data_IF_356865641612
#
_entry.id   IF_356865641612
#
_cell.length_a   1.000
_cell.length_b   1.000
_cell.length_c   1.000
_cell.angle_alpha   90.00
_cell.angle_beta   90.00
_cell.angle_gamma   90.00
#
_symmetry.space_group_name_H-M   'P 1'
#
loop_
_entity.id
_entity.type
_entity.pdbx_description
1 polymer ?
#
# COMPACT_ATOMS: atom_id res chain seq x y z
N UNK A 1 -18.48 -2.83 69.96
CA UNK A 1 -18.71 -3.77 69.36
C UNK A 1 -19.13 -3.63 68.03
N UNK A 2 -19.47 -2.12 68.15
CA UNK A 2 -19.81 -2.09 66.06
C UNK A 2 -18.83 -1.09 64.82
N UNK A 3 -17.83 -0.97 65.34
CA UNK A 3 -16.64 -0.51 64.60
C UNK A 3 -15.66 -0.94 64.17
N UNK A 4 -15.71 -2.18 64.92
CA UNK A 4 -14.70 -3.45 64.51
C UNK A 4 -15.20 -4.51 63.51
N UNK A 5 -16.52 -4.59 63.61
CA UNK A 5 -17.34 -5.43 62.54
C UNK A 5 -17.45 -4.55 61.32
N UNK A 6 -17.35 -3.24 61.10
CA UNK A 6 -17.88 -2.69 59.97
C UNK A 6 -16.05 -2.12 59.05
N UNK A 7 -15.09 -2.38 60.07
CA UNK A 7 -13.69 -2.72 59.39
C UNK A 7 -13.62 -3.55 58.71
N UNK A 8 -13.95 -4.99 59.01
CA UNK A 8 -14.00 -6.43 58.48
C UNK A 8 -14.42 -6.53 57.74
N UNK A 9 -15.93 -5.79 57.33
CA UNK A 9 -16.70 -5.85 56.09
C UNK A 9 -16.13 -4.86 54.61
N UNK A 10 -14.87 -3.65 55.20
CA UNK A 10 -14.61 -2.96 54.11
C UNK A 10 -13.90 -3.51 53.69
N UNK A 11 -12.73 -3.79 54.65
CA UNK A 11 -11.64 -5.11 54.09
C UNK A 11 -12.16 -6.18 53.57
N UNK A 12 -12.73 -6.69 53.74
CA UNK A 12 -13.23 -8.38 53.06
C UNK A 12 -13.75 -7.81 51.88
N UNK A 13 -14.43 -6.40 51.43
CA UNK A 13 -15.59 -5.62 50.43
C UNK A 13 -14.25 -5.32 49.59
N UNK A 14 -12.76 -4.77 50.09
CA UNK A 14 -11.55 -4.11 49.50
C UNK A 14 -11.37 -5.84 48.98
N UNK A 15 -10.40 -6.20 49.79
CA UNK A 15 -10.23 -7.34 49.19
C UNK A 15 -11.15 -8.79 48.18
N UNK A 16 -12.36 -8.40 48.36
CA UNK A 16 -12.81 -8.83 47.24
C UNK A 16 -12.99 -7.99 45.92
N UNK A 17 -13.08 -6.66 46.12
CA UNK A 17 -13.07 -6.28 44.92
C UNK A 17 -11.03 -6.07 44.64
N UNK A 18 -10.75 -6.21 45.02
CA UNK A 18 -9.28 -5.99 44.38
C UNK A 18 -9.19 -7.83 44.05
N UNK A 19 -9.68 -8.72 44.43
CA UNK A 19 -9.33 -9.79 43.34
C UNK A 19 -9.99 -10.32 42.45
N UNK A 20 -11.42 -9.13 42.44
CA UNK A 20 -12.15 -9.48 41.02
C UNK A 20 -11.50 -8.66 40.28
N UNK A 21 -10.40 -7.34 40.54
CA UNK A 21 -10.09 -6.87 39.40
C UNK A 21 -9.08 -7.84 38.58
N UNK A 22 -8.30 -8.45 39.24
CA UNK A 22 -6.73 -9.03 39.16
C UNK A 22 -7.31 -9.71 38.39
N UNK A 23 -8.23 -10.52 38.36
CA UNK A 23 -8.75 -11.68 37.65
C UNK A 23 -9.26 -11.19 36.19
N UNK A 24 -10.35 -9.94 36.31
CA UNK A 24 -10.37 -8.91 35.24
C UNK A 24 -9.25 -9.04 34.39
N UNK A 25 -8.64 -8.42 35.02
CA UNK A 25 -7.21 -7.61 34.40
C UNK A 25 -6.83 -8.99 33.52
N UNK A 26 -6.29 -10.40 34.06
CA UNK A 26 -6.08 -11.58 33.74
C UNK A 26 -6.34 -11.73 32.61
N UNK A 27 -7.77 -11.57 32.53
CA UNK A 27 -8.92 -12.40 31.65
C UNK A 27 -8.41 -10.98 30.53
N UNK A 28 -8.28 -10.35 30.53
CA UNK A 28 -8.20 -8.93 29.84
C UNK A 28 -6.85 -9.46 28.98
N UNK A 29 -5.63 -9.43 29.55
CA UNK A 29 -4.75 -10.00 28.91
C UNK A 29 -4.62 -11.51 28.14
N UNK A 30 -5.78 -11.73 28.30
CA UNK A 30 -5.60 -13.63 27.93
C UNK A 30 -6.28 -13.10 26.51
N UNK A 31 -7.22 -12.38 26.45
CA UNK A 31 -7.91 -11.85 25.30
C UNK A 31 -7.00 -11.56 24.13
N UNK A 32 -6.42 -10.29 25.01
CA UNK A 32 -5.45 -9.66 23.94
C UNK A 32 -4.52 -10.83 23.44
N UNK A 33 -3.72 -11.60 24.55
CA UNK A 33 -2.44 -11.96 23.46
C UNK A 33 -3.38 -13.06 22.74
N UNK A 34 -3.91 -13.82 22.90
CA UNK A 34 -4.75 -14.76 22.18
C UNK A 34 -5.24 -13.86 20.64
N UNK A 35 -5.77 -12.64 20.79
CA UNK A 35 -6.19 -11.94 20.21
C UNK A 35 -5.29 -11.43 18.96
N UNK A 36 -3.96 -11.29 18.97
CA UNK A 36 -2.70 -10.89 18.76
C UNK A 36 -2.39 -12.46 17.86
N UNK A 37 -2.00 -13.21 18.74
CA UNK A 37 -1.80 -14.84 18.20
C UNK A 37 -2.85 -14.87 17.02
N UNK A 38 -4.08 -15.10 17.49
CA UNK A 38 -4.70 -15.41 16.04
C UNK A 38 -4.32 -13.86 14.84
N UNK A 39 -4.25 -13.03 15.08
CA UNK A 39 -4.09 -12.21 14.19
C UNK A 39 -3.00 -12.46 13.47
N UNK A 40 -1.62 -12.77 14.02
CA UNK A 40 -0.89 -12.85 13.24
C UNK A 40 -1.25 -14.36 12.41
N UNK A 41 -1.56 -15.13 12.82
CA UNK A 41 -2.18 -16.71 12.23
C UNK A 41 -3.46 -16.32 10.90
N UNK A 42 -3.37 -14.96 10.90
CA UNK A 42 -4.33 -14.60 9.44
C UNK A 42 -5.87 -14.90 10.34
N UNK A 43 -6.41 -15.22 11.60
CA UNK A 43 -7.59 -15.86 11.32
C UNK A 43 -8.27 -14.29 12.20
N UNK A 44 -8.47 -13.71 11.16
CA UNK A 44 -8.96 -11.93 11.80
C UNK A 44 -10.42 -12.14 11.86
N UNK A 45 -11.15 -12.84 11.63
CA UNK A 45 -12.45 -12.69 12.78
C UNK A 45 -12.27 -13.37 14.05
N UNK A 46 -11.62 -14.57 14.61
CA UNK A 46 -11.56 -14.87 15.86
C UNK A 46 -10.68 -14.29 16.41
N UNK A 47 -9.94 -13.74 15.95
CA UNK A 47 -8.96 -12.34 16.66
C UNK A 47 -9.92 -11.12 16.80
N UNK A 48 -10.85 -10.53 16.03
CA UNK A 48 -11.62 -9.56 16.47
C UNK A 48 -12.43 -9.83 17.47
N UNK A 49 -12.77 -10.98 17.59
CA UNK A 49 -13.55 -11.35 18.61
C UNK A 49 -13.07 -10.98 19.88
N UNK A 50 -11.87 -11.77 20.43
CA UNK A 50 -10.91 -11.15 20.97
C UNK A 50 -10.64 -10.27 21.83
N UNK A 51 -10.06 -9.04 20.52
CA UNK A 51 -10.01 -8.15 20.93
C UNK A 51 -11.51 -7.26 21.88
N UNK A 52 -12.78 -7.65 20.92
CA UNK A 52 -13.54 -6.50 21.94
C UNK A 52 -14.00 -7.81 23.01
N UNK A 53 -14.04 -8.50 23.19
CA UNK A 53 -13.91 -9.52 24.76
C UNK A 53 -13.06 -8.40 25.71
N UNK A 54 -11.84 -8.12 24.76
CA UNK A 54 -10.52 -7.32 25.93
C UNK A 54 -10.81 -6.10 26.13
N UNK A 55 -12.07 -5.51 24.59
CA UNK A 55 -12.38 -4.16 25.00
C UNK A 55 -14.12 -3.91 25.81
N UNK A 56 -14.24 -4.84 25.97
CA UNK A 56 -15.43 -4.87 26.98
C UNK A 56 -15.15 -4.56 28.52
N UNK A 57 -14.24 -5.59 28.60
CA UNK A 57 -13.23 -5.55 30.09
C UNK A 57 -12.67 -4.46 29.93
N UNK A 58 -11.70 -3.53 29.57
CA UNK A 58 -11.55 -2.18 29.73
C UNK A 58 -11.63 -1.43 28.30
N UNK A 59 -12.64 -0.89 28.47
CA UNK A 59 -13.10 0.04 26.79
C UNK A 59 -12.41 1.43 26.66
N UNK A 60 -11.51 1.67 28.01
CA UNK A 60 -10.61 2.84 27.96
C UNK A 60 -8.84 3.28 27.26
N UNK A 61 -8.65 1.47 26.97
CA UNK A 61 -7.50 1.00 26.37
C UNK A 61 -7.87 1.08 24.81
N UNK A 62 -7.14 1.80 24.35
CA UNK A 62 -7.19 2.52 22.81
C UNK A 62 -6.82 0.94 21.62
N UNK A 63 -5.65 0.68 22.64
CA UNK A 63 -5.20 -0.62 21.41
C UNK A 63 -5.87 -1.81 21.34
N UNK A 64 -6.61 -1.64 22.04
CA UNK A 64 -8.24 -2.92 21.39
C UNK A 64 -8.89 -2.40 20.13
N UNK A 65 -9.02 -1.17 20.42
CA UNK A 65 -9.76 -0.74 18.76
C UNK A 65 -9.03 -0.81 18.12
N UNK A 66 -7.84 -0.28 18.10
CA UNK A 66 -6.50 -0.43 16.98
C UNK A 66 -6.56 -1.73 16.22
N UNK A 67 -6.76 -2.60 17.65
CA UNK A 67 -6.21 -3.85 16.81
C UNK A 67 -7.64 -4.36 16.16
N UNK A 68 -9.06 -4.21 16.45
CA UNK A 68 -10.26 -4.08 16.31
C UNK A 68 -10.09 -3.54 14.74
N UNK A 69 -10.01 -2.35 14.70
CA UNK A 69 -9.89 -1.98 13.39
C UNK A 69 -8.62 -2.86 12.08
N UNK A 70 -7.81 -2.76 12.54
CA UNK A 70 -6.47 -3.67 11.85
C UNK A 70 -7.43 -5.13 11.28
N UNK A 71 -8.30 -5.89 12.30
CA UNK A 71 -8.72 -6.99 12.08
C UNK A 71 -9.61 -6.85 10.59
N UNK A 72 -10.64 -5.57 11.22
CA UNK A 72 -11.22 -5.40 10.19
C UNK A 72 -10.82 -4.63 8.56
N UNK A 73 -9.82 -3.59 9.00
CA UNK A 73 -9.23 -3.40 7.47
C UNK A 73 -8.90 -4.88 6.97
N UNK A 74 -8.25 -6.00 7.50
CA UNK A 74 -7.76 -6.75 6.52
C UNK A 74 -9.10 -8.01 6.29
N UNK A 75 -10.07 -7.81 6.64
CA UNK A 75 -11.64 -8.52 6.06
C UNK A 75 -12.23 -7.30 5.51
N UNK A 76 -11.45 -6.26 4.95
CA UNK A 76 -12.07 -5.26 3.69
C UNK A 76 -13.16 -4.87 4.25
N UNK A 77 -13.75 -4.93 5.60
CA UNK A 77 -15.17 -4.17 6.57
C UNK A 77 -14.22 -2.66 6.43
N UNK A 78 -14.01 -1.82 6.09
CA UNK A 78 -13.05 -0.65 5.91
C UNK A 78 -14.50 0.48 6.56
N UNK A 79 -15.36 0.57 6.31
CA UNK A 79 -16.25 1.83 7.42
C UNK A 79 -16.36 1.24 8.30
N UNK A 80 -16.14 0.06 8.80
CA UNK A 80 -16.25 -0.70 10.39
C UNK A 80 -14.79 -0.74 11.25
N UNK A 81 -14.10 -0.14 10.36
CA UNK A 81 -12.72 -0.34 10.81
C UNK A 81 -12.52 1.14 11.07
N UNK A 82 -13.24 2.30 10.34
CA UNK A 82 -12.79 3.32 10.15
C UNK A 82 -13.30 4.18 11.69
N UNK A 83 -14.73 3.23 12.19
CA UNK A 83 -14.82 3.45 13.26
C UNK A 83 -14.45 2.97 14.88
N UNK A 84 -13.56 1.88 14.11
CA UNK A 84 -12.88 1.51 15.15
C UNK A 84 -11.33 2.18 15.70
N UNK A 85 -11.03 2.59 14.29
CA UNK A 85 -9.74 3.33 14.52
C UNK A 85 -10.39 4.94 15.02
N UNK A 86 -11.27 5.09 15.23
CA UNK A 86 -12.27 6.97 15.58
C UNK A 86 -11.93 6.68 16.99
N UNK A 87 -12.52 5.71 17.41
CA UNK A 87 -12.18 5.67 18.41
C UNK A 87 -10.98 5.26 19.46
N UNK A 88 -10.19 4.12 18.91
CA UNK A 88 -8.73 4.12 19.34
C UNK A 88 -8.15 5.87 19.62
N UNK A 89 -8.22 6.44 18.02
CA UNK A 89 -7.40 7.72 18.11
C UNK A 89 -8.35 8.60 19.01
N UNK A 90 -9.69 8.53 19.34
CA UNK A 90 -10.21 9.75 20.02
C UNK A 90 -9.45 8.84 22.07
N UNK A 91 -9.67 7.60 21.99
CA UNK A 91 -8.63 7.45 23.22
C UNK A 91 -7.09 8.02 23.71
N UNK A 92 -5.96 7.37 22.50
CA UNK A 92 -4.82 8.20 21.92
C UNK A 92 -4.39 8.00 21.18
N UNK A 93 -4.06 9.53 20.61
CA UNK A 93 -3.66 9.15 18.98
C UNK A 93 -2.60 8.50 18.58
N UNK A 94 -1.97 7.81 17.88
CA UNK A 94 -1.13 6.99 17.70
C UNK A 94 -0.62 6.97 16.19
N UNK A 95 0.48 7.15 15.18
CA UNK A 95 0.51 7.45 14.01
C UNK A 95 0.25 6.27 13.39
N UNK A 96 0.64 4.99 13.64
CA UNK A 96 0.28 3.86 12.55
C UNK A 96 -1.80 3.88 13.11
N UNK A 97 -2.00 4.00 13.70
CA UNK A 97 -3.32 4.09 14.12
C UNK A 97 -4.14 5.42 12.59
N UNK A 98 -3.43 6.68 13.08
CA UNK A 98 -3.91 7.88 11.56
C UNK A 98 -3.90 6.58 10.13
N UNK A 99 -2.58 6.17 10.11
CA UNK A 99 -1.77 5.72 9.20
C UNK A 99 -3.12 4.20 8.69
N UNK A 100 -3.79 3.59 9.67
CA UNK A 100 -4.28 2.56 8.47
C UNK A 100 -5.83 3.43 8.55
N UNK A 101 -6.01 4.40 9.23
CA UNK A 101 -7.54 4.81 8.67
C UNK A 101 -7.14 6.21 7.42
N UNK A 102 -6.27 6.48 7.05
CA UNK A 102 -5.91 6.95 5.68
C UNK A 102 -5.99 6.21 4.75
N UNK A 103 -5.48 4.88 4.80
CA UNK A 103 -5.78 3.58 3.65
C UNK A 103 -7.05 3.79 3.49
N UNK A 104 -7.55 3.24 4.74
CA UNK A 104 -9.39 2.90 4.75
C UNK A 104 -9.56 4.26 3.82
N UNK A 105 -9.54 4.92 3.86
CA UNK A 105 -10.47 6.43 3.65
C UNK A 105 -10.17 6.96 2.32
N UNK A 106 -8.95 6.15 1.52
CA UNK A 106 -8.62 6.16 0.04
C UNK A 106 -9.51 5.25 -0.32
N UNK A 107 -8.92 4.00 0.26
CA UNK A 107 -10.20 3.03 -0.36
C UNK A 107 -11.63 3.25 -0.35
N UNK A 108 -11.90 4.26 0.17
CA UNK A 108 -13.46 4.06 0.58
C UNK A 108 -13.83 5.45 -1.01
N UNK A 109 -12.51 5.93 -1.20
CA UNK A 109 -13.13 7.05 -2.18
C UNK A 109 -12.70 8.18 -1.58
N UNK A 110 -12.27 8.61 -0.63
CA UNK A 110 -12.16 9.88 0.84
C UNK A 110 -11.23 10.19 0.54
N UNK A 111 -10.29 10.94 -0.56
CA UNK A 111 -9.01 11.36 -0.46
C UNK A 111 -8.36 12.26 0.19
N UNK A 112 -9.40 12.94 0.15
CA UNK A 112 -9.06 14.52 1.17
C UNK A 112 -9.05 14.12 2.67
N UNK A 113 -10.08 13.37 2.67
CA UNK A 113 -9.60 13.39 4.52
C UNK A 113 -8.89 11.96 4.54
N UNK A 114 -8.29 10.97 3.72
CA UNK A 114 -7.00 10.52 3.73
C UNK A 114 -5.80 11.38 4.00
N UNK A 115 -5.62 12.28 3.06
CA UNK A 115 -4.34 13.16 3.19
C UNK A 115 -4.15 13.95 4.63
N UNK A 116 -5.53 14.12 5.12
CA UNK A 116 -5.38 15.06 6.08
C UNK A 116 -5.09 13.70 7.43
N UNK A 117 -5.66 12.48 7.18
CA UNK A 117 -5.13 11.35 8.23
C UNK A 117 -3.60 11.30 7.97
N UNK A 118 -3.47 11.28 7.25
CA UNK A 118 -1.74 10.77 6.62
C UNK A 118 -0.74 12.21 7.19
N UNK A 119 -1.43 13.46 7.32
CA UNK A 119 -0.50 14.44 7.41
C UNK A 119 0.01 14.49 9.29
N UNK A 120 -1.52 14.00 9.55
CA UNK A 120 -1.73 13.91 10.93
C UNK A 120 -0.65 12.55 11.77
N UNK A 121 -0.46 11.54 10.86
CA UNK A 121 0.29 10.23 10.53
C UNK A 121 1.69 10.93 11.06
N UNK A 122 1.85 11.74 10.26
CA UNK A 122 3.60 12.15 9.89
C UNK A 122 4.03 13.13 11.14
N UNK A 123 2.84 14.06 11.45
CA UNK A 123 3.33 15.11 12.19
C UNK A 123 3.36 13.92 14.31
N UNK A 124 2.69 13.19 14.04
CA UNK A 124 3.42 12.35 15.03
C UNK A 124 4.58 11.83 14.86
N UNK A 125 4.89 10.80 13.82
CA UNK A 125 6.24 10.36 13.37
C UNK A 125 6.71 10.30 12.03
N UNK A 126 7.16 11.27 11.67
CA UNK A 126 7.40 11.12 10.12
C UNK A 126 8.53 9.94 9.46
N UNK A 127 7.50 9.35 9.07
CA UNK A 127 7.85 7.87 8.56
C UNK A 127 8.03 7.65 7.12
N UNK A 128 8.73 6.86 6.27
CA UNK A 128 8.70 7.40 5.35
C UNK A 128 7.50 7.01 3.66
N UNK A 129 6.78 6.22 4.86
CA UNK A 129 5.85 5.12 4.04
C UNK A 129 4.74 6.32 3.77
N UNK A 130 4.27 6.96 5.45
CA UNK A 130 3.27 7.57 5.20
C UNK A 130 3.54 8.84 3.88
N UNK A 131 4.60 9.46 4.01
CA UNK A 131 5.36 10.29 2.61
C UNK A 131 4.68 9.67 1.24
N UNK A 132 4.92 8.47 1.20
CA UNK A 132 4.51 7.51 -0.23
C UNK A 132 3.35 7.59 -0.68
N UNK A 133 2.31 7.17 0.65
CA UNK A 133 1.15 7.00 0.14
C UNK A 133 0.29 8.29 0.05
N UNK A 134 0.78 9.40 1.12
CA UNK A 134 0.65 10.68 0.42
C UNK A 134 0.71 11.05 -0.37
N UNK A 135 2.00 11.07 -1.17
CA UNK A 135 2.27 11.14 -2.26
C UNK A 135 1.35 10.73 -4.01
N UNK A 136 1.08 9.70 -3.25
CA UNK A 136 0.42 8.67 -4.18
C UNK A 136 -1.33 9.19 -4.13
N UNK A 137 -1.68 9.58 -3.29
CA UNK A 137 -3.10 9.98 -3.59
C UNK A 137 -3.14 11.14 -4.13
N UNK A 138 -2.05 11.92 -3.79
CA UNK A 138 -2.02 13.56 -4.63
C UNK A 138 -1.66 13.62 -6.20
N UNK A 139 -1.03 12.06 -6.49
CA UNK A 139 -1.10 12.08 -7.57
C UNK A 139 -2.53 11.67 -8.38
N UNK A 140 -3.21 10.58 -7.60
CA UNK A 140 -4.27 10.82 -8.34
C UNK A 140 -5.06 11.69 -8.17
N UNK A 141 -5.13 12.70 -7.51
CA UNK A 141 -5.83 14.00 -7.44
C UNK A 141 -5.01 15.07 -8.80
N UNK A 142 -3.94 14.45 -9.24
CA UNK A 142 -3.57 15.83 -10.20
C UNK A 142 -2.85 16.64 -9.62
N UNK A 143 -2.59 16.31 -8.39
CA UNK A 143 -1.51 17.69 -7.83
C UNK A 143 -0.69 17.13 -7.62
N UNK A 144 0.33 17.65 -8.89
CA UNK A 144 1.64 17.20 -9.36
C UNK A 144 3.34 17.57 -8.13
N UNK A 145 2.68 19.24 -8.59
CA UNK A 145 3.61 19.64 -7.42
C UNK A 145 3.37 18.99 -6.22
N UNK A 146 2.71 19.03 -5.73
CA UNK A 146 2.42 19.20 -4.47
C UNK A 146 3.12 17.37 -3.85
N UNK A 147 2.50 16.50 -4.89
CA UNK A 147 3.04 15.14 -4.72
C UNK A 147 4.80 15.04 -4.83
N UNK A 148 5.37 15.86 -5.91
CA UNK A 148 6.57 15.80 -5.98
C UNK A 148 7.39 16.18 -4.58
N UNK A 149 6.72 17.26 -3.97
CA UNK A 149 7.12 17.72 -3.08
C UNK A 149 7.24 16.75 -1.53
N UNK A 150 5.99 16.19 -1.93
CA UNK A 150 6.23 15.47 -0.87
C UNK A 150 7.03 13.90 -0.94
N UNK A 151 7.47 13.38 -2.15
CA UNK A 151 8.00 12.41 -2.28
C UNK A 151 9.86 12.96 -1.88
N UNK A 152 9.76 14.48 -1.90
CA UNK A 152 11.20 15.23 -1.98
C UNK A 152 11.30 15.13 -0.04
N UNK A 153 10.31 15.22 0.21
CA UNK A 153 10.82 15.38 2.21
C UNK A 153 10.96 14.23 2.21
N UNK A 154 10.99 12.77 1.67
CA UNK A 154 11.52 11.38 2.16
C UNK A 154 12.89 12.10 2.40
N UNK A 155 13.75 12.32 1.69
CA UNK A 155 15.43 13.11 1.92
C UNK A 155 15.93 13.54 2.67
N UNK A 156 14.52 13.99 3.48
CA UNK A 156 15.28 14.74 4.74
C UNK A 156 14.96 13.84 5.96
N UNK A 157 14.46 12.70 5.88
CA UNK A 157 14.42 11.41 6.76
C UNK A 157 15.32 11.27 7.07
N UNK A 158 16.14 10.81 8.84
CA UNK A 158 17.26 10.52 8.80
C UNK A 158 17.63 8.96 8.79
N UNK A 159 16.00 8.41 9.55
CA UNK A 159 15.99 7.06 9.43
C UNK A 159 16.11 5.93 7.97
N UNK A 160 16.11 7.24 6.81
CA UNK A 160 15.46 6.23 5.25
C UNK A 160 16.85 5.83 4.47
N UNK A 161 16.85 4.85 4.55
CA UNK A 161 17.87 3.73 3.55
C UNK A 161 18.36 4.59 2.16
N UNK A 162 19.48 4.68 1.54
CA UNK A 162 19.88 5.35 0.44
C UNK A 162 18.51 5.00 -0.77
N UNK A 163 18.17 3.24 -0.83
CA UNK A 163 17.29 2.60 -1.75
C UNK A 163 15.76 3.65 -1.85
N UNK A 164 15.36 3.75 -1.10
CA UNK A 164 13.96 4.91 -0.18
C UNK A 164 14.40 5.81 -1.12
N UNK A 165 15.63 6.65 -0.25
CA UNK A 165 15.59 8.30 -0.93
C UNK A 165 15.39 8.41 -2.50
N UNK A 166 16.76 7.48 -3.20
CA UNK A 166 16.58 6.86 -4.56
C UNK A 166 15.15 6.90 -5.26
N UNK A 167 14.35 6.24 -4.44
CA UNK A 167 12.86 5.71 -4.93
C UNK A 167 12.17 7.41 -5.10
N UNK A 168 12.48 8.04 -4.18
CA UNK A 168 11.97 9.28 -3.92
C UNK A 168 12.38 9.98 -4.77
N UNK A 169 13.41 10.50 -5.01
CA UNK A 169 13.88 11.30 -6.28
C UNK A 169 13.14 10.79 -7.35
N UNK A 170 13.43 9.35 -7.97
CA UNK A 170 12.74 8.51 -9.16
C UNK A 170 11.47 9.45 -9.22
N UNK A 171 10.90 9.33 -8.43
CA UNK A 171 9.04 9.55 -8.42
C UNK A 171 9.09 11.12 -8.75
N UNK A 172 9.43 11.74 -7.69
CA UNK A 172 9.98 13.46 -7.97
C UNK A 172 10.25 14.15 -9.17
N UNK A 173 10.94 12.86 -9.86
CA UNK A 173 11.94 14.04 -11.41
C UNK A 173 10.60 13.52 -12.24
N UNK A 174 10.21 12.69 -11.90
CA UNK A 174 8.47 12.11 -12.97
C UNK A 174 8.01 12.95 -13.05
N UNK A 175 7.25 13.21 -11.96
CA UNK A 175 6.31 14.29 -11.74
C UNK A 175 6.66 15.45 -12.09
N UNK A 176 7.65 15.79 -11.89
CA UNK A 176 7.91 17.57 -12.06
C UNK A 176 8.43 17.62 -13.75
N UNK A 177 8.98 16.68 -14.33
CA UNK A 177 8.85 16.13 -15.55
C UNK A 177 7.31 16.84 -16.27
N UNK A 178 6.65 15.62 -15.44
CA UNK A 178 5.17 16.09 -15.94
C UNK A 178 5.07 17.39 -15.86
N UNK A 179 5.40 18.09 -14.98
CA UNK A 179 4.37 19.47 -15.09
C UNK A 179 5.59 20.21 -15.58
N UNK A 180 6.84 20.10 -16.47
CA UNK A 180 7.25 20.86 -17.44
C UNK A 180 8.70 21.57 -16.77
N UNK A 181 8.78 21.39 -15.05
CA UNK A 181 9.78 21.80 -14.40
C UNK A 181 11.45 21.14 -14.77
N UNK A 182 11.95 20.85 -15.83
CA UNK A 182 13.03 20.27 -16.42
C UNK A 182 14.12 20.35 -15.45
N UNK A 183 14.13 21.40 -15.21
CA UNK A 183 15.55 21.86 -14.19
C UNK A 183 15.78 20.89 -13.29
N UNK A 184 14.26 21.38 -12.26
CA UNK A 184 14.05 20.27 -10.75
C UNK A 184 14.21 19.01 -11.33
N UNK A 185 13.69 18.45 -12.49
CA UNK A 185 13.31 17.10 -12.64
C UNK A 185 15.52 16.35 -12.42
N UNK A 186 15.52 17.13 -13.41
CA UNK A 186 16.97 16.74 -13.76
C UNK A 186 17.83 16.71 -12.86
N UNK A 187 17.70 17.83 -11.81
CA UNK A 187 18.56 17.79 -10.30
C UNK A 187 18.26 16.42 -9.43
N UNK A 188 16.68 16.44 -9.48
CA UNK A 188 16.04 15.29 -8.55
C UNK A 188 17.00 13.48 -9.73
N UNK A 189 17.21 13.76 -10.51
CA UNK A 189 17.57 12.10 -11.64
C UNK A 189 18.85 12.24 -10.85
N UNK A 190 19.81 13.49 -10.82
CA UNK A 190 21.30 13.34 -10.82
C UNK A 190 21.31 12.91 -9.08
N UNK A 191 20.57 13.67 -8.34
CA UNK A 191 20.50 13.45 -7.21
C UNK A 191 20.56 11.72 -6.45
N UNK A 192 19.39 11.10 -7.39
CA UNK A 192 18.94 9.86 -6.97
C UNK A 192 19.78 8.53 -7.67
N UNK A 193 20.58 9.24 -8.72
CA UNK A 193 21.73 8.40 -9.34
C UNK A 193 23.16 8.74 -8.40
N UNK A 194 22.90 9.49 -7.88
CA UNK A 194 24.23 9.58 -6.98
C UNK A 194 24.12 8.68 -5.75
N UNK A 195 23.20 8.30 -5.44
CA UNK A 195 22.95 7.74 -4.43
C UNK A 195 22.92 5.94 -4.97
N UNK A 196 22.09 5.94 -6.13
CA UNK A 196 21.54 4.57 -6.56
C UNK A 196 22.24 4.45 -8.43
N UNK A 197 23.53 4.11 -8.74
CA UNK A 197 23.88 4.50 -9.93
C UNK A 197 23.19 3.47 -10.89
N UNK A 198 22.70 2.14 -10.03
CA UNK A 198 22.63 0.53 -11.11
C UNK A 198 21.19 1.33 -11.13
N UNK A 199 20.28 2.24 -10.88
CA UNK A 199 18.35 2.45 -11.10
C UNK A 199 18.18 2.65 -12.35
N UNK A 200 17.31 1.50 -12.89
CA UNK A 200 16.92 1.69 -14.42
C UNK A 200 16.24 2.86 -14.78
N UNK A 201 15.00 3.06 -13.68
CA UNK A 201 14.49 3.71 -14.21
C UNK A 201 14.67 5.21 -14.18
N UNK A 202 15.35 5.68 -13.06
CA UNK A 202 16.24 7.29 -13.24
C UNK A 202 16.95 7.59 -14.29
N UNK A 203 17.71 6.55 -15.05
CA UNK A 203 17.86 6.29 -16.82
C UNK A 203 16.69 6.95 -17.10
N UNK A 204 15.65 6.10 -17.35
CA UNK A 204 14.43 6.38 -18.11
C UNK A 204 14.23 7.70 -17.82
N UNK A 205 13.92 8.05 -16.60
CA UNK A 205 13.72 9.18 -16.68
C UNK A 205 14.51 10.93 -16.98
N UNK A 206 15.82 10.35 -16.94
CA UNK A 206 16.53 11.45 -17.24
C UNK A 206 16.11 11.63 -19.04
N UNK A 207 16.61 10.24 -19.21
CA UNK A 207 16.50 10.30 -21.13
C UNK A 207 14.51 10.74 -21.25
N UNK A 208 14.13 11.04 -20.59
CA UNK A 208 12.52 11.63 -20.82
C UNK A 208 12.77 13.13 -21.28
N UNK A 209 13.61 13.86 -20.08
CA UNK A 209 14.00 14.80 -19.49
C UNK A 209 14.80 15.66 -20.83
N UNK A 210 15.48 14.64 -21.34
CA UNK A 210 16.31 15.34 -22.48
C UNK A 210 15.24 15.57 -23.50
N UNK A 211 15.05 14.39 -24.08
CA UNK A 211 14.21 14.36 -24.95
C UNK A 211 13.24 15.78 -24.77
N UNK A 212 12.63 16.19 -23.60
CA UNK A 212 11.47 17.29 -24.08
C UNK A 212 12.32 18.52 -24.15
N UNK A 213 13.91 18.24 -23.93
CA UNK A 213 14.99 19.67 -24.20
C UNK A 213 15.48 19.44 -25.40
N UNK A 214 15.17 18.66 -26.28
CA UNK A 214 15.50 18.34 -27.73
C UNK A 214 16.62 17.97 -27.93
N UNK A 215 17.52 17.22 -26.72
CA UNK A 215 18.46 16.86 -26.62
C UNK A 215 18.30 14.64 -27.39
N UNK A 216 18.05 14.82 -27.59
CA UNK A 216 17.84 13.33 -28.41
C UNK A 216 18.47 11.96 -28.44
N UNK A 217 19.80 12.75 -28.88
CA UNK A 217 20.90 11.48 -28.83
C UNK A 217 21.27 11.49 -27.84
N UNK A 218 21.06 12.31 -26.59
CA UNK A 218 21.66 11.88 -25.15
C UNK A 218 20.37 10.91 -24.90
N UNK A 219 19.32 11.91 -24.93
CA UNK A 219 18.20 11.32 -24.52
C UNK A 219 18.39 9.04 -24.89
N UNK A 220 18.33 9.18 -25.88
CA UNK A 220 18.75 7.69 -26.62
C UNK A 220 20.02 6.99 -25.35
N UNK A 221 20.83 7.70 -25.53
CA UNK A 221 22.08 7.14 -24.68
C UNK A 221 21.53 6.66 -23.24
N UNK A 222 20.94 7.50 -23.22
CA UNK A 222 20.18 7.00 -20.91
C UNK A 222 19.09 6.13 -21.34
N UNK A 223 18.33 6.21 -22.46
CA UNK A 223 17.09 5.20 -22.69
C UNK A 223 18.10 3.76 -22.73
N UNK A 224 19.05 3.64 -23.37
CA UNK A 224 19.71 2.16 -24.08
C UNK A 224 20.71 2.15 -22.43
N UNK A 225 21.02 3.10 -21.24
CA UNK A 225 21.25 2.50 -20.15
C UNK A 225 20.43 2.10 -19.14
N UNK A 226 19.27 2.46 -19.09
CA UNK A 226 18.56 1.97 -18.20
C UNK A 226 17.91 0.11 -19.05
N UNK A 227 18.44 -0.10 -20.60
CA UNK A 227 17.88 -1.44 -20.49
C UNK A 227 19.18 -2.11 -20.62
N UNK A 228 20.10 -1.47 -20.67
CA UNK A 228 21.71 -2.38 -20.11
C UNK A 228 21.18 -2.87 -18.43
N UNK A 229 20.66 -2.13 -17.74
CA UNK A 229 20.67 -2.15 -16.09
C UNK A 229 19.60 -3.28 -16.06
N UNK A 230 18.43 -2.98 -16.73
CA UNK A 230 17.17 -3.73 -16.82
C UNK A 230 16.99 -3.96 -18.26
N UNK A 231 16.91 -5.01 -18.48
CA UNK A 231 16.25 -5.53 -20.12
C UNK A 231 14.83 -5.30 -20.07
N UNK A 232 14.39 -5.77 -18.94
CA UNK A 232 12.67 -5.54 -19.01
C UNK A 232 12.21 -4.52 -18.96
N UNK A 233 12.97 -3.40 -18.59
CA UNK A 233 12.37 -2.14 -18.21
C UNK A 233 11.26 -1.72 -19.37
N UNK A 234 9.93 -2.28 -19.22
CA UNK A 234 9.12 -1.56 -20.49
C UNK A 234 9.06 -0.17 -20.80
N UNK A 235 9.13 0.41 -20.17
CA UNK A 235 8.71 2.30 -20.28
C UNK A 235 9.87 2.67 -20.87
N UNK A 236 11.16 2.41 -20.77
CA UNK A 236 12.34 2.97 -21.15
C UNK A 236 12.09 2.00 -22.42
N UNK A 237 11.96 1.21 -23.06
CA UNK A 237 11.35 0.32 -24.30
C UNK A 237 11.05 1.23 -25.16
N UNK A 238 10.19 1.55 -24.63
CA UNK A 238 8.87 2.17 -25.19
C UNK A 238 9.19 3.20 -25.63
N UNK A 239 9.92 4.51 -24.91
CA UNK A 239 10.12 5.48 -24.87
C UNK A 239 11.50 5.96 -25.99
N UNK A 240 12.35 4.82 -26.12
CA UNK A 240 13.00 4.28 -26.62
C UNK A 240 12.39 4.56 -28.11
N UNK A 241 11.82 3.65 -28.34
CA UNK A 241 11.29 3.15 -29.89
C UNK A 241 10.54 4.55 -30.35
N UNK A 242 9.59 5.13 -29.65
CA UNK A 242 8.88 6.01 -29.59
C UNK A 242 9.92 7.03 -30.53
N UNK A 243 11.15 7.48 -29.88
CA UNK A 243 11.92 8.45 -30.37
C UNK A 243 12.44 8.06 -31.38
N UNK A 244 12.80 6.92 -32.12
CA UNK A 244 13.59 6.35 -32.86
C UNK A 244 12.66 6.52 -34.09
N UNK A 245 11.64 6.18 -33.84
CA UNK A 245 10.09 6.28 -35.17
C UNK A 245 10.00 7.33 -35.72
N UNK A 246 10.19 8.43 -34.17
CA UNK A 246 10.13 9.88 -34.51
C UNK A 246 11.01 10.76 -35.61
N UNK A 247 12.09 10.10 -34.96
CA UNK A 247 13.38 10.81 -36.08
C UNK A 247 13.52 10.15 -37.12
N UNK A 248 13.07 9.33 -37.41
CA UNK A 248 12.61 8.46 -38.74
C UNK A 248 11.71 8.81 -39.13
N UNK A 249 10.86 9.65 -39.01
CA UNK A 249 9.48 10.41 -39.72
C UNK A 249 8.75 9.24 -39.46
N UNK A 250 8.92 7.99 -38.44
CA UNK A 250 7.59 7.76 -38.41
C UNK A 250 6.96 7.48 -37.52
N UNK A 251 4.83 7.11 -37.32
CA UNK A 251 3.86 7.27 -36.85
C UNK A 251 4.99 6.47 -35.38
N UNK A 252 4.78 6.88 -34.18
CA UNK A 252 5.24 6.22 -32.72
C UNK A 252 4.33 4.86 -32.66
N UNK A 253 4.55 4.12 -32.27
CA UNK A 253 3.94 2.27 -31.83
C UNK A 253 2.84 3.00 -31.06
N UNK A 254 1.52 3.60 -32.05
CA UNK A 254 0.17 4.00 -31.10
C UNK A 254 -0.13 2.48 -29.78
N UNK A 255 0.86 1.95 -29.75
CA UNK A 255 0.19 0.85 -28.49
C UNK A 255 0.32 1.65 -27.47
N UNK A 256 0.46 3.06 -27.19
CA UNK A 256 -0.60 3.40 -26.20
C UNK A 256 -0.85 2.41 -25.00
N UNK A 257 0.00 1.68 -24.69
CA UNK A 257 -0.38 0.91 -23.20
C UNK A 257 -0.03 1.62 -22.11
N UNK A 258 -0.80 2.85 -21.32
CA UNK A 258 -0.35 3.29 -20.09
C UNK A 258 -0.03 2.12 -19.29
N UNK A 259 1.41 2.30 -18.98
CA UNK A 259 2.52 2.15 -18.17
C UNK A 259 1.46 1.63 -16.93
N UNK A 260 2.13 0.12 -16.83
CA UNK A 260 2.25 -1.19 -15.77
C UNK A 260 2.73 -0.15 -14.33
N UNK A 261 2.13 0.20 -13.71
CA UNK A 261 1.96 0.14 -12.56
C UNK A 261 2.06 -0.79 -11.46
N UNK A 262 2.68 -1.51 -11.27
CA UNK A 262 3.05 -2.41 -9.63
C UNK A 262 1.74 -1.98 -8.50
N UNK A 263 0.79 -2.80 -9.06
CA UNK A 263 -0.41 -2.60 -7.87
C UNK A 263 -0.17 -3.88 -7.11
N UNK A 264 0.54 -3.83 -6.03
CA UNK A 264 0.52 -4.80 -4.80
C UNK A 264 -0.91 -5.17 -3.93
N UNK A 265 -1.62 -5.96 -4.48
CA UNK A 265 -3.22 -6.31 -3.85
C UNK A 265 -2.93 -7.84 -2.69
N UNK A 266 -3.11 -7.64 -1.79
CA UNK A 266 -3.28 -8.58 -0.70
C UNK A 266 -4.70 -9.64 -0.91
N UNK A 267 -4.70 -11.08 -1.31
CA UNK A 267 -5.42 -11.59 -1.74
C UNK A 267 -5.22 -12.91 -1.54
N UNK A 268 -6.37 -13.03 0.25
CA UNK A 268 -6.22 -14.59 0.77
C UNK A 268 -6.33 -15.57 -0.12
N UNK A 269 -5.16 -16.47 -0.55
CA UNK A 269 -5.00 -17.42 -1.45
C UNK A 269 -6.41 -18.65 -1.35
N UNK A 270 -7.13 -18.80 -0.90
CA UNK A 270 -8.07 -19.15 -0.86
C UNK A 270 -9.66 -18.37 -1.69
N UNK A 271 -9.48 -17.72 -1.83
CA UNK A 271 -10.46 -17.04 -2.77
C UNK A 271 -10.40 -16.42 -4.14
N UNK A 272 -11.54 -17.05 -4.89
CA UNK A 272 -11.74 -16.33 -6.49
C UNK A 272 -11.74 -15.13 -5.95
N UNK A 273 -10.86 -14.28 -7.08
CA UNK A 273 -11.25 -12.54 -7.20
C UNK A 273 -11.70 -12.55 -8.38
N UNK A 274 -12.22 -11.40 -7.98
CA UNK A 274 -13.23 -10.69 -9.40
C UNK A 274 -12.64 -9.27 -9.70
N UNK A 275 -11.70 -9.17 -10.74
CA UNK A 275 -10.92 -8.41 -10.98
C UNK A 275 -12.24 -7.32 -12.19
N UNK A 276 -12.18 -6.03 -11.85
CA UNK A 276 -13.88 -5.38 -13.41
C UNK A 276 -12.19 -4.03 -13.63
N UNK A 277 -12.46 -4.35 -15.16
CA UNK A 277 -12.06 -3.19 -15.83
C UNK A 277 -12.43 -1.91 -15.68
N UNK A 278 -11.93 -0.67 -16.34
CA UNK A 278 -12.27 0.40 -16.66
C UNK A 278 -13.44 0.06 -17.98
N UNK A 279 -12.76 -0.77 -18.87
CA UNK A 279 -13.17 -0.97 -20.41
C UNK A 279 -13.34 -2.83 -20.72
N UNK A 280 -14.39 -3.14 -21.62
CA UNK A 280 -13.58 -4.67 -21.79
C UNK A 280 -12.70 -5.34 -21.97
N UNK A 281 -12.63 -6.60 -21.17
CA UNK A 281 -10.94 -7.14 -21.25
C UNK A 281 -10.75 -8.37 -21.92
N UNK A 282 -10.04 -8.39 -22.73
CA UNK A 282 -10.39 -9.48 -23.17
C UNK A 282 -9.57 -10.79 -22.86
N UNK A 283 -10.05 -12.21 -23.05
CA UNK A 283 -9.28 -13.29 -21.93
C UNK A 283 -7.79 -13.49 -21.87
N UNK A 284 -7.48 -13.60 -23.48
CA UNK A 284 -6.26 -13.82 -24.03
C UNK A 284 -5.19 -12.77 -23.68
N UNK A 285 -5.69 -11.69 -23.47
CA UNK A 285 -4.98 -10.56 -22.94
C UNK A 285 -4.56 -10.42 -21.96
N UNK A 286 -6.24 -10.70 -20.59
CA UNK A 286 -5.61 -10.94 -19.62
C UNK A 286 -5.24 -12.16 -19.10
N UNK A 287 -4.96 -13.66 -19.41
CA UNK A 287 -4.23 -14.54 -19.10
C UNK A 287 -2.53 -13.78 -19.54
N UNK A 288 -2.06 -13.10 -20.10
CA UNK A 288 -0.98 -13.05 -20.80
C UNK A 288 -0.66 -11.87 -19.20
N UNK A 289 -1.53 -11.25 -19.07
CA UNK A 289 -0.67 -10.08 -18.27
C UNK A 289 -1.52 -10.14 -16.69
N UNK A 290 -1.94 -10.81 -16.54
CA UNK A 290 -2.12 -10.62 -15.20
C UNK A 290 -1.59 -12.20 -14.56
N UNK A 291 -0.58 -11.98 -13.32
CA UNK A 291 -0.04 -13.51 -13.01
C UNK A 291 0.32 -12.57 -11.35
N UNK A 292 0.18 -13.88 -10.54
CA UNK A 292 0.93 -13.37 -9.04
C UNK A 292 2.44 -14.18 -8.91
N UNK A 293 3.18 -13.36 -8.30
CA UNK A 293 4.63 -14.20 -7.81
C UNK A 293 4.94 -13.39 -6.68
N UNK A 294 5.73 -14.80 -5.63
CA UNK A 294 6.16 -14.58 -4.75
C UNK A 294 7.22 -13.63 -4.28
N UNK A 295 7.88 -13.63 -2.86
CA UNK A 295 9.09 -12.14 -3.05
C UNK A 295 10.32 -12.69 -3.88
N UNK A 296 10.60 -14.02 -4.31
CA UNK A 296 11.79 -13.80 -5.10
C UNK A 296 11.31 -14.02 -6.60
N UNK A 297 10.20 -13.25 -6.95
CA UNK A 297 9.50 -13.24 -8.10
C UNK A 297 8.88 -14.56 -8.85
N UNK A 298 9.28 -15.74 -7.90
CA UNK A 298 8.58 -15.94 -8.93
C UNK A 298 7.00 -16.71 -8.96
N UNK A 299 6.76 -16.99 -10.36
CA UNK A 299 5.43 -16.65 -10.80
C UNK A 299 4.39 -18.05 -10.50
N UNK A 300 2.74 -18.12 -10.08
CA UNK A 300 2.28 -19.15 -9.81
C UNK A 300 1.09 -19.18 -10.87
N UNK A 301 1.00 -20.15 -10.87
CA UNK A 301 0.22 -20.74 -11.62
C UNK A 301 -1.77 -20.52 -11.28
N UNK A 302 -2.04 -19.19 -12.31
CA UNK A 302 -3.28 -18.84 -12.25
C UNK A 302 -4.20 -19.34 -13.09
N UNK A 303 -5.71 -19.82 -12.55
CA UNK A 303 -6.66 -19.57 -13.52
C UNK A 303 -7.59 -18.78 -13.64
N UNK A 304 -7.58 -18.34 -15.24
CA UNK A 304 -8.22 -16.95 -15.47
C UNK A 304 -9.67 -17.28 -15.91
N UNK A 305 -10.53 -16.51 -15.72
CA UNK A 305 -12.31 -16.86 -16.26
C UNK A 305 -12.76 -15.81 -16.76
N UNK A 306 -13.76 -15.52 -17.86
CA UNK A 306 -14.56 -14.63 -18.07
C UNK A 306 -15.10 -14.32 -16.66
N UNK A 307 -15.40 -12.88 -16.04
CA UNK A 307 -16.36 -12.71 -14.75
C UNK A 307 -17.78 -12.87 -15.63
N UNK A 308 -18.78 -12.12 -14.55
CA UNK A 308 -20.06 -12.12 -15.24
C UNK A 308 -20.68 -11.01 -16.09
N UNK A 309 -19.68 -9.80 -16.73
CA UNK A 309 -20.06 -9.10 -17.40
C UNK A 309 -18.77 -8.75 -17.99
N UNK A 310 -18.93 -7.95 -19.08
CA UNK A 310 -17.73 -8.05 -20.49
C UNK A 310 -16.36 -6.99 -19.64
N UNK A 311 -16.77 -6.67 -18.85
CA UNK A 311 -15.21 -5.85 -17.96
C UNK A 311 -14.92 -6.71 -16.74
N UNK A 312 -15.21 -7.78 -16.49
CA UNK A 312 -14.98 -8.63 -15.39
C UNK A 312 -14.46 -10.25 -16.14
N UNK A 313 -13.18 -10.28 -14.75
CA UNK A 313 -12.58 -11.67 -15.30
C UNK A 313 -12.47 -11.90 -13.37
N UNK A 314 -12.46 -13.50 -13.64
CA UNK A 314 -12.12 -14.49 -12.22
C UNK A 314 -10.85 -14.84 -11.95
N UNK A 315 -10.10 -14.52 -11.64
CA UNK A 315 -8.58 -15.25 -11.15
C UNK A 315 -8.89 -16.02 -10.16
N UNK A 316 -8.40 -17.65 -10.02
CA UNK A 316 -7.94 -18.19 -8.95
C UNK A 316 -6.54 -18.87 -9.21
N UNK A 317 -6.09 -19.55 -8.49
CA UNK A 317 -4.78 -20.34 -8.60
C UNK A 317 -5.18 -21.71 -9.21
N UNK A 318 -4.28 -22.10 -10.30
CA UNK A 318 -4.30 -23.77 -10.97
C UNK A 318 -4.07 -24.75 -10.47
N UNK A 319 -4.06 -24.39 -9.00
CA UNK A 319 -3.67 -26.38 -8.29
C UNK A 319 -3.51 -25.95 -6.67
N UNK A 320 -4.36 -26.56 -5.89
CA UNK A 320 -4.77 -27.44 -4.43
C UNK A 320 -3.35 -27.61 -3.93
N UNK A 321 -2.53 -26.75 -4.05
CA UNK A 321 -1.07 -26.72 -3.97
C UNK A 321 -0.85 -25.75 -2.50
N UNK A 322 -1.09 -26.48 -0.88
CA UNK A 322 -0.72 -25.57 -0.18
C UNK A 322 0.58 -24.51 0.02
N UNK A 323 0.59 -23.34 0.13
CA UNK A 323 1.62 -22.42 -0.37
C UNK A 323 2.03 -21.90 1.33
N UNK A 324 3.07 -21.49 1.40
CA UNK A 324 4.07 -21.70 3.04
C UNK A 324 3.37 -20.42 3.40
N UNK A 325 2.50 -20.54 4.04
CA UNK A 325 1.69 -19.64 5.29
C UNK A 325 2.40 -18.34 6.16
N UNK A 326 3.59 -18.32 5.30
CA UNK A 326 4.72 -16.92 5.55
C UNK A 326 5.74 -16.58 4.70
N UNK A 327 4.80 -16.58 3.16
CA UNK A 327 5.67 -15.89 1.89
C UNK A 327 4.80 -14.90 1.32
N UNK A 328 5.40 -13.38 0.98
CA UNK A 328 4.47 -12.83 0.68
C UNK A 328 4.34 -13.03 -0.51
N UNK A 329 2.91 -13.08 -1.37
CA UNK A 329 2.80 -12.87 -2.86
C UNK A 329 2.19 -11.36 -3.64
N UNK A 330 2.64 -11.06 -4.75
CA UNK A 330 2.11 -9.96 -5.59
C UNK A 330 1.18 -10.31 -6.42
N UNK A 331 -0.23 -9.90 -6.70
CA UNK A 331 -1.06 -9.87 -7.91
C UNK A 331 -0.91 -8.55 -8.98
N UNK A 332 -0.24 -9.49 -9.94
CA UNK A 332 -0.08 -8.07 -11.19
C UNK A 332 -1.10 -8.06 -11.96
N UNK A 333 -1.79 -6.63 -11.86
CA UNK A 333 -3.24 -6.48 -12.73
C UNK A 333 -2.69 -4.99 -13.46
N UNK A 334 -3.74 -5.22 -14.93
CA UNK A 334 -3.14 -4.11 -15.81
C UNK A 334 -4.02 -2.42 -15.27
N UNK A 335 -3.33 -1.40 -15.89
CA UNK A 335 -3.62 -0.37 -15.06
C UNK A 335 -5.44 0.27 -15.57
N UNK A 336 -5.85 -0.64 -15.87
CA UNK A 336 -7.36 -0.23 -15.93
C UNK A 336 -8.39 -1.07 -15.40
N UNK A 337 -7.23 -1.65 -14.49
CA UNK A 337 -8.52 -2.18 -13.81
C UNK A 337 -8.78 -1.31 -12.62
N UNK A 338 -10.60 -1.30 -12.68
CA UNK A 338 -11.51 -0.07 -11.96
C UNK A 338 -11.42 -1.04 -10.17
N UNK A 339 -11.62 -2.01 -10.15
CA UNK A 339 -11.52 -2.36 -8.39
C UNK A 339 -10.81 -4.00 -8.59
N UNK A 340 -10.82 -4.73 -7.39
CA UNK A 340 -10.51 -6.18 -6.93
C UNK A 340 -11.31 -6.39 -5.87
N UNK A 341 -12.11 -7.27 -6.65
CA UNK A 341 -13.38 -7.82 -5.62
C UNK A 341 -13.94 -6.34 -4.70
N UNK A 342 -14.25 -5.71 -5.71
CA UNK A 342 -15.21 -4.52 -4.94
C UNK A 342 -14.59 -3.23 -4.90
N UNK A 343 -13.34 -3.37 -4.31
CA UNK A 343 -12.42 -2.39 -3.75
C UNK A 343 -11.43 -1.64 -4.88
N UNK A 344 -11.88 -0.21 -4.93
CA UNK A 344 -11.51 1.13 -6.42
C UNK A 344 -10.25 1.12 -5.82
N UNK A 345 -9.71 0.61 -7.14
CA UNK A 345 -7.67 0.57 -7.39
C UNK A 345 -8.03 2.06 -7.64
N UNK A 346 -6.85 2.92 -6.49
CA UNK A 346 -6.32 4.27 -6.98
C UNK A 346 -5.09 4.06 -7.69
N UNK A 347 -4.70 4.36 -9.31
CA UNK A 347 -3.43 4.04 -9.81
C UNK A 347 -2.24 3.75 -8.71
N UNK A 348 -1.77 2.43 -8.84
CA UNK A 348 -0.40 2.34 -8.74
C UNK A 348 -0.86 1.63 -7.10
N UNK A 349 -1.07 1.52 -6.64
CA UNK A 349 -1.05 1.43 -5.05
C UNK A 349 -0.76 -0.46 -4.93
N UNK A 350 0.98 -0.07 -4.39
CA UNK A 350 1.47 -1.15 -3.45
C UNK A 350 0.81 -1.54 -1.77
N UNK A 351 -0.38 -2.99 -2.84
CA UNK A 351 -0.80 -3.70 -0.60
C UNK A 351 0.02 -4.91 -0.73
N UNK A 352 0.76 -4.66 0.44
CA UNK A 352 1.36 -5.95 1.43
C UNK A 352 0.30 -6.54 2.21
N UNK A 353 1.03 -7.87 1.78
CA UNK A 353 -0.43 -8.75 2.78
C UNK A 353 0.77 -9.88 3.03
N UNK A 354 0.42 -10.43 4.12
CA UNK A 354 0.91 -11.42 5.34
C UNK A 354 0.30 -12.59 4.78
N UNK A 355 0.66 -13.71 4.87
CA UNK A 355 -0.03 -14.66 4.78
C UNK A 355 0.56 -15.76 5.76
N UNK A 356 -0.52 -15.67 6.61
CA UNK A 356 -0.24 -16.39 8.03
C UNK A 356 1.34 -16.87 7.97
#
# INVERSE_FOLDING_TARGET
MKRSGLIIILTLLMITFSFSRAAQAATELEYYEQGVDLFNQGNYEEALHNFEAAGTINPHESVYFDWQGSCLYHMVALDEALLAFDKALALEPYYTTFEYKGVCLAALGRPEEALEAFNESIALYPYQNNYFWKAAILLDLQRFDQAAGTYLSVVALNDTDNEAKALAYNNASYLLYLNQNYTEAMEAVENGLALEPDKSNLYKNKGLILEAQGNYHEALENYNEALEIDPNNQAALTAQRNLIARLNGEEPDSTGMVEWEEIKLYVPLDKVWTITFNRPVDLESAQNNIYIADEENKHLSLKIEAGNDANEITVSLSDGQSYAAAQRYTLFVPANVKSVNGVKMINGVKMDFFTK
#
